data_IF_427417636526
#
_entry.id   IF_427417636526
#
_cell.length_a   1.000
_cell.length_b   1.000
_cell.length_c   1.000
_cell.angle_alpha   90.00
_cell.angle_beta   90.00
_cell.angle_gamma   90.00
#
_symmetry.space_group_name_H-M   'P 1'
#
loop_
_entity.id
_entity.type
_entity.pdbx_description
1 polymer ?
#
# COMPACT_ATOMS: atom_id res chain seq x y z
N UNK A 1 -17.09 -2.17 -13.04
CA UNK A 1 -16.89 -1.32 -13.85
C UNK A 1 -15.40 -1.45 -14.09
N UNK A 2 -14.61 -1.59 -15.20
CA UNK A 2 -12.88 -1.22 -14.91
C UNK A 2 -12.24 -0.59 -14.04
N UNK A 3 -13.29 0.39 -13.27
CA UNK A 3 -13.01 0.42 -11.82
C UNK A 3 -13.31 -0.67 -10.59
N UNK A 4 -13.61 -1.55 -10.91
CA UNK A 4 -13.64 -2.42 -9.41
C UNK A 4 -12.30 -3.80 -9.81
N UNK A 5 -11.37 -3.46 -11.04
CA UNK A 5 -10.72 -4.06 -11.34
C UNK A 5 -9.41 -3.95 -10.57
N UNK A 6 -9.37 -2.89 -9.42
CA UNK A 6 -8.04 -2.43 -8.65
C UNK A 6 -7.69 -2.99 -7.78
N UNK A 7 -7.67 -4.09 -7.49
CA UNK A 7 -8.02 -4.78 -5.76
C UNK A 7 -6.50 -4.55 -5.50
N UNK A 8 -5.23 -4.95 -6.10
CA UNK A 8 -3.99 -4.24 -6.51
C UNK A 8 -3.14 -4.81 -7.10
N UNK A 9 -2.68 -3.15 -7.87
CA UNK A 9 -1.94 -2.97 -8.78
C UNK A 9 -0.14 -2.45 -8.58
N UNK A 10 0.83 -3.34 -9.12
CA UNK A 10 2.19 -3.05 -8.74
C UNK A 10 2.16 -1.77 -9.79
N UNK A 11 2.33 -0.70 -9.35
CA UNK A 11 2.46 0.36 -10.51
C UNK A 11 4.31 1.02 -10.38
N UNK A 12 4.91 1.50 -11.52
CA UNK A 12 5.93 2.07 -11.24
C UNK A 12 6.16 3.54 -11.32
N UNK A 13 7.23 4.31 -11.03
CA UNK A 13 7.10 5.54 -11.28
C UNK A 13 8.52 6.02 -11.40
N UNK A 14 8.93 6.39 -12.90
CA UNK A 14 10.13 6.83 -12.93
C UNK A 14 10.36 8.61 -12.37
N UNK A 15 11.05 8.85 -11.33
CA UNK A 15 11.18 9.84 -10.62
C UNK A 15 12.57 10.88 -12.05
N UNK A 16 12.30 11.85 -11.31
CA UNK A 16 13.53 13.21 -12.16
C UNK A 16 14.73 12.78 -12.43
N UNK A 17 15.25 12.01 -11.24
CA UNK A 17 16.96 11.71 -11.32
C UNK A 17 16.96 10.33 -12.15
N UNK A 18 16.02 9.92 -12.82
CA UNK A 18 15.88 8.26 -13.42
C UNK A 18 15.50 7.05 -12.70
N UNK A 19 15.60 7.64 -11.04
CA UNK A 19 15.12 6.60 -10.25
C UNK A 19 13.89 5.94 -10.37
N UNK A 20 13.74 4.48 -10.81
CA UNK A 20 12.45 4.14 -10.35
C UNK A 20 12.02 3.41 -9.42
N UNK A 21 10.34 3.81 -8.50
CA UNK A 21 10.00 3.40 -7.63
C UNK A 21 8.96 2.52 -7.87
N UNK A 22 8.72 1.69 -7.07
CA UNK A 22 7.47 0.82 -7.39
C UNK A 22 6.83 0.95 -5.94
N UNK A 23 5.27 0.86 -6.32
CA UNK A 23 4.16 0.45 -5.13
C UNK A 23 3.06 0.18 -5.82
N UNK A 24 1.83 -0.57 -4.89
CA UNK A 24 1.41 -1.22 -4.12
C UNK A 24 -0.11 -0.22 -4.58
N UNK A 25 -0.99 0.06 -5.56
CA UNK A 25 -1.70 0.81 -5.30
C UNK A 25 -3.32 0.08 -5.07
N UNK A 26 -4.10 0.76 -3.97
CA UNK A 26 -5.01 -0.45 -3.42
C UNK A 26 -6.49 0.54 -3.18
N UNK A 27 -7.45 0.63 -3.64
CA UNK A 27 -9.00 1.08 -3.34
C UNK A 27 -9.49 1.00 -2.37
N UNK A 28 -9.06 0.81 -0.83
CA UNK A 28 -9.48 0.84 0.27
C UNK A 28 -9.36 1.89 1.68
N UNK A 29 -9.58 1.41 2.58
CA UNK A 29 -9.97 2.26 4.16
C UNK A 29 -8.35 1.37 4.40
N UNK A 30 -7.31 2.96 4.71
CA UNK A 30 -6.07 2.72 5.47
C UNK A 30 -6.09 1.18 6.76
N UNK A 31 -7.71 2.32 7.47
CA UNK A 31 -7.34 1.20 9.08
C UNK A 31 -7.44 0.14 8.61
N UNK A 32 -7.96 -1.26 7.79
CA UNK A 32 -7.95 -2.55 7.70
C UNK A 32 -6.84 -2.62 7.21
N UNK A 33 -5.64 -2.25 6.27
CA UNK A 33 -4.66 -2.36 6.20
C UNK A 33 -3.58 -2.34 7.52
N UNK A 34 -3.86 -1.11 8.57
CA UNK A 34 -2.92 -1.04 9.46
C UNK A 34 -3.13 -2.24 10.51
N UNK A 35 -4.71 -2.76 10.66
CA UNK A 35 -4.89 -4.09 11.60
C UNK A 35 -4.49 -5.11 11.27
N UNK A 36 -4.80 -5.26 9.54
CA UNK A 36 -3.72 -6.40 9.63
C UNK A 36 -2.57 -6.62 8.85
N UNK A 37 -1.71 -5.50 9.14
CA UNK A 37 -0.22 -5.73 9.00
C UNK A 37 0.11 -5.98 10.71
N UNK A 38 -0.14 -4.87 11.39
CA UNK A 38 -0.27 -5.36 12.91
C UNK A 38 -0.37 -6.71 13.12
N UNK A 39 -1.28 -7.34 12.89
CA UNK A 39 -1.77 -8.66 13.46
C UNK A 39 -0.53 -9.63 12.37
N UNK A 40 0.23 -9.60 11.25
CA UNK A 40 0.87 -10.12 10.53
C UNK A 40 2.50 -9.92 11.09
N UNK A 41 2.94 -8.72 11.26
CA UNK A 41 4.10 -7.89 11.36
C UNK A 41 4.77 -7.26 12.46
N UNK A 42 3.21 -6.75 13.15
CA UNK A 42 3.97 -6.28 14.96
C UNK A 42 3.50 -4.66 14.38
N UNK A 43 3.78 -4.00 15.54
CA UNK A 43 3.63 -2.82 16.08
C UNK A 43 4.02 -1.51 14.97
N UNK A 44 2.91 -0.71 14.27
CA UNK A 44 3.53 0.51 13.56
C UNK A 44 3.93 1.55 13.77
N UNK A 45 5.17 2.24 13.51
CA UNK A 45 5.32 3.55 13.38
C UNK A 45 4.87 4.78 12.97
N UNK A 46 3.78 5.23 13.25
CA UNK A 46 3.66 6.21 12.65
C UNK A 46 4.71 7.95 12.44
N UNK A 47 4.86 8.01 11.18
CA UNK A 47 5.91 9.49 11.36
C UNK A 47 4.87 10.36 10.19
N UNK A 48 4.72 11.78 10.56
CA UNK A 48 4.19 12.63 9.10
C UNK A 48 3.34 11.49 8.37
N UNK A 49 2.39 11.37 9.32
CA UNK A 49 1.32 10.37 7.52
C UNK A 49 1.63 9.00 7.04
N UNK A 50 3.07 8.65 7.18
CA UNK A 50 3.64 7.41 6.97
C UNK A 50 3.58 6.17 7.86
N UNK A 51 3.26 5.42 7.75
CA UNK A 51 3.31 4.02 8.50
C UNK A 51 3.96 3.14 8.06
N UNK A 52 5.19 2.86 8.97
CA UNK A 52 5.86 2.31 8.75
C UNK A 52 6.28 0.38 9.67
N UNK A 53 6.77 -0.50 9.04
CA UNK A 53 7.05 -1.49 9.44
C UNK A 53 8.10 -1.74 9.18
N UNK A 54 9.15 -2.33 10.46
CA UNK A 54 10.65 -2.88 10.05
C UNK A 54 11.20 -3.97 10.78
N UNK A 55 12.01 -4.47 10.13
CA UNK A 55 12.39 -5.85 10.40
C UNK A 55 11.62 -7.21 10.16
N UNK A 56 10.52 -6.83 9.06
CA UNK A 56 9.72 -7.75 8.55
C UNK A 56 10.18 -9.19 7.87
N UNK A 57 9.61 -9.97 8.05
CA UNK A 57 10.54 -10.93 7.21
C UNK A 57 8.85 -12.05 6.62
N UNK A 58 9.02 -12.23 5.44
CA UNK A 58 8.18 -12.79 4.47
C UNK A 58 8.51 -14.35 3.94
N UNK A 59 8.21 -14.78 4.39
CA UNK A 59 8.82 -16.04 3.45
C UNK A 59 8.69 -16.21 2.27
N UNK A 60 10.06 -16.56 1.50
CA UNK A 60 10.26 -16.61 0.16
C UNK A 60 10.68 -15.57 -0.38
N UNK A 61 10.55 -14.27 0.31
CA UNK A 61 11.62 -12.92 0.06
C UNK A 61 12.66 -12.57 0.88
N UNK A 62 12.56 -12.93 2.18
CA UNK A 62 13.81 -13.00 2.89
C UNK A 62 13.27 -12.20 4.40
N UNK A 63 14.92 -12.03 5.03
CA UNK A 63 14.76 -11.34 6.27
C UNK A 63 14.43 -9.67 6.44
N UNK A 64 14.14 -8.69 7.21
CA UNK A 64 14.49 -7.29 7.35
C UNK A 64 13.58 -6.51 6.50
N UNK A 65 13.02 -6.72 5.98
CA UNK A 65 12.16 -5.99 4.86
C UNK A 65 11.73 -4.81 5.80
N UNK A 66 11.33 -3.50 4.80
CA UNK A 66 10.87 -1.96 5.85
C UNK A 66 9.01 -2.18 4.23
N UNK A 67 8.55 -2.07 5.20
CA UNK A 67 7.10 -1.34 4.57
C UNK A 67 6.72 -0.27 4.91
N UNK A 68 6.52 0.44 3.67
CA UNK A 68 6.02 1.68 3.81
C UNK A 68 4.89 1.72 3.39
N UNK A 69 3.45 2.45 4.04
CA UNK A 69 2.03 2.72 4.00
C UNK A 69 2.01 4.43 4.08
N UNK A 70 1.03 4.74 3.14
CA UNK A 70 0.59 5.81 2.66
C UNK A 70 -0.67 5.81 2.32
N UNK A 71 -1.55 6.48 3.12
CA UNK A 71 -3.12 7.48 3.26
C UNK A 71 -2.80 8.49 2.01
N UNK A 72 -3.74 8.67 1.04
CA UNK A 72 -4.12 9.65 0.04
C UNK A 72 -5.53 9.60 -0.55
N UNK A 73 -5.41 10.71 -1.40
CA UNK A 73 -6.98 10.87 -2.08
C UNK A 73 -6.21 10.51 -3.72
N UNK A 74 -7.69 9.83 -4.52
CA UNK A 74 -7.04 9.74 -5.88
C UNK A 74 -7.59 11.07 -6.55
N UNK A 75 -6.66 11.58 -7.29
CA UNK A 75 -7.57 12.93 -8.49
C UNK A 75 -7.51 12.25 -9.40
N UNK A 76 -8.46 12.50 -10.24
CA UNK A 76 -8.30 12.14 -11.73
C UNK A 76 -8.26 13.70 -12.17
N UNK A 77 -7.30 14.10 -13.23
CA UNK A 77 -7.34 15.02 -13.99
C UNK A 77 -6.84 15.16 -15.27
N UNK A 78 -7.80 15.19 -16.59
CA UNK A 78 -7.12 14.87 -17.87
C UNK A 78 -6.81 13.78 -18.14
N UNK A 79 -7.51 12.38 -17.35
CA UNK A 79 -6.99 11.32 -17.75
C UNK A 79 -6.00 11.01 -17.03
N UNK A 80 -5.10 11.94 -16.23
CA UNK A 80 -4.09 10.99 -15.66
C UNK A 80 -5.01 11.45 -14.51
N UNK A 81 -4.45 9.70 -13.23
CA UNK A 81 -4.40 9.33 -12.08
C UNK A 81 -3.41 9.99 -10.65
N UNK A 82 -3.68 10.72 -9.91
CA UNK A 82 -2.70 11.06 -8.85
C UNK A 82 -3.08 10.36 -7.87
N UNK A 83 -2.08 10.02 -7.08
CA UNK A 83 -2.08 9.85 -5.30
C UNK A 83 -1.67 11.05 -4.78
N UNK A 84 -2.22 11.83 -4.20
CA UNK A 84 -2.04 12.92 -2.98
C UNK A 84 -2.31 12.52 -1.42
N UNK A 85 -0.71 12.09 -0.95
CA UNK A 85 -0.73 11.19 0.39
C UNK A 85 -1.56 12.77 1.27
N UNK A 86 -2.01 12.29 2.12
CA UNK A 86 -2.48 13.03 3.42
C UNK A 86 -2.08 12.79 4.91
N UNK A 87 -1.87 13.62 5.67
CA UNK A 87 -1.72 13.27 7.37
C UNK A 87 -3.26 12.47 7.70
N UNK A 88 -3.11 12.12 8.59
CA UNK A 88 -4.00 11.49 9.47
C UNK A 88 -4.95 12.07 9.78
N UNK A 89 -4.50 13.78 10.38
CA UNK A 89 -5.00 14.76 10.80
C UNK A 89 -6.36 14.92 9.51
N UNK A 90 -5.75 15.50 8.41
CA UNK A 90 -6.76 15.60 7.22
C UNK A 90 -7.55 14.32 6.96
N UNK A 91 -6.92 13.12 6.91
CA UNK A 91 -7.69 12.35 6.84
C UNK A 91 -9.20 12.34 7.09
N UNK A 92 -9.69 13.29 8.76
CA UNK A 92 -10.90 13.03 9.10
C UNK A 92 -11.51 14.34 8.42
N UNK A 93 -10.71 14.93 7.40
CA UNK A 93 -11.80 16.25 7.11
C UNK A 93 -11.70 16.45 5.47
N UNK A 94 -11.61 14.87 4.96
CA UNK A 94 -11.98 14.92 3.78
C UNK A 94 -13.38 14.61 3.36
N UNK A 95 -13.86 15.25 1.90
CA UNK A 95 -15.07 15.33 2.04
C UNK A 95 -15.90 13.74 1.06
N UNK A 96 -16.88 13.52 1.51
CA UNK A 96 -17.37 12.16 1.21
C UNK A 96 -17.29 11.60 -0.19
N UNK A 97 -17.24 12.65 -1.59
CA UNK A 97 -16.69 12.06 -3.10
C UNK A 97 -15.64 11.93 -3.13
N UNK A 98 -14.42 12.19 -2.21
CA UNK A 98 -13.17 12.13 -2.95
C UNK A 98 -12.85 10.46 -2.93
N UNK A 99 -12.10 9.91 -3.92
CA UNK A 99 -11.59 8.38 -3.44
C UNK A 99 -10.48 8.42 -2.87
N UNK A 100 -10.56 7.46 -1.76
CA UNK A 100 -9.71 7.25 -1.02
C UNK A 100 -8.40 6.09 -1.44
N UNK A 101 -7.14 5.97 -0.80
CA UNK A 101 -6.73 4.54 -1.61
C UNK A 101 -5.58 4.48 -0.41
N UNK A 102 -4.69 3.60 0.00
CA UNK A 102 -3.46 3.40 -0.07
C UNK A 102 -2.21 3.36 -0.82
N UNK A 103 -1.26 3.54 -0.40
CA UNK A 103 -0.05 2.97 -1.21
C UNK A 103 1.06 2.50 -0.49
N UNK A 104 1.37 1.31 -0.99
CA UNK A 104 1.93 0.29 -0.29
C UNK A 104 3.41 -0.11 -0.81
N UNK A 105 4.76 0.25 -0.31
CA UNK A 105 6.15 0.23 -1.17
C UNK A 105 6.79 -0.81 -0.01
N UNK A 106 7.55 -1.79 -0.36
CA UNK A 106 8.55 -2.74 0.17
C UNK A 106 9.75 -2.35 -0.25
N UNK A 107 10.87 -2.66 0.80
CA UNK A 107 12.53 -2.26 0.92
C UNK A 107 12.95 -3.44 1.61
N UNK A 108 14.12 -4.00 -0.09
CA UNK A 108 14.98 -5.03 0.95
C UNK A 108 15.83 -4.29 2.23
N UNK A 109 16.48 -5.03 2.59
CA UNK A 109 17.44 -4.97 4.11
C UNK A 109 18.42 -3.57 3.35
N UNK A 110 18.93 -3.60 1.95
CA UNK A 110 20.04 -1.93 1.52
C UNK A 110 18.96 -1.62 1.13
N UNK A 111 17.67 -1.52 0.96
CA UNK A 111 17.27 -0.44 0.95
C UNK A 111 16.38 -0.60 -1.20
N UNK A 112 16.71 -1.63 -1.39
CA UNK A 112 16.50 -1.49 -2.89
C UNK A 112 15.21 -1.84 -2.93
N UNK A 113 14.22 -1.59 -3.60
CA UNK A 113 12.82 -1.76 -4.08
C UNK A 113 12.63 -3.17 -4.02
N UNK A 114 12.03 -3.70 -3.52
CA UNK A 114 11.39 -5.17 -3.48
C UNK A 114 10.57 -5.67 -4.17
N UNK A 115 9.50 -4.58 -4.73
CA UNK A 115 8.63 -5.03 -6.53
C UNK A 115 9.52 -5.33 -7.46
N UNK A 116 10.96 -4.86 -7.42
CA UNK A 116 11.65 -4.96 -8.75
C UNK A 116 11.51 -6.08 -9.61
N UNK A 117 11.42 -7.43 -8.58
CA UNK A 117 11.84 -8.32 -8.72
C UNK A 117 10.21 -9.41 -8.65
N UNK A 118 9.80 -9.71 -10.66
CA UNK A 118 8.47 -10.20 -10.68
C UNK A 118 7.88 -11.32 -9.77
N UNK A 119 9.21 -12.38 -9.04
CA UNK A 119 8.76 -13.62 -7.86
C UNK A 119 8.17 -12.72 -7.00
N UNK A 120 8.60 -11.46 -6.09
CA UNK A 120 8.43 -10.93 -4.82
C UNK A 120 7.10 -10.06 -5.31
N UNK A 121 6.85 -9.67 -6.44
CA UNK A 121 5.64 -8.72 -7.03
C UNK A 121 4.52 -9.94 -6.90
N UNK A 122 4.71 -11.08 -7.39
CA UNK A 122 3.34 -12.05 -6.87
C UNK A 122 3.42 -12.24 -5.80
N UNK A 123 4.04 -12.36 -5.02
CA UNK A 123 4.03 -12.78 -3.49
C UNK A 123 3.49 -11.79 -2.60
N UNK A 124 3.85 -10.23 -2.71
CA UNK A 124 3.39 -9.54 -2.33
C UNK A 124 1.99 -8.87 -2.93
N UNK A 125 1.76 -8.72 -3.81
CA UNK A 125 0.10 -8.84 -4.16
C UNK A 125 -0.60 -10.16 -3.19
N UNK A 126 -0.29 -10.99 -3.75
CA UNK A 126 -0.92 -12.16 -2.74
C UNK A 126 -1.44 -12.35 -1.68
N UNK A 127 0.05 -11.19 -1.23
CA UNK A 127 -0.46 -11.22 0.80
C UNK A 127 -1.34 -9.78 0.72
N UNK A 128 -1.35 -8.49 -0.31
CA UNK A 128 -1.99 -7.83 0.02
C UNK A 128 -3.59 -8.65 -0.72
N UNK A 129 -3.84 -9.08 -1.69
CA UNK A 129 -4.98 -9.57 -1.73
C UNK A 129 -5.93 -10.70 -0.90
N UNK A 130 -4.79 -11.30 -0.10
CA UNK A 130 -5.56 -12.17 1.05
C UNK A 130 -6.04 -11.44 1.81
N UNK A 131 -5.52 -10.08 2.35
CA UNK A 131 -5.68 -9.05 3.51
C UNK A 131 -7.47 -8.14 3.00
N UNK A 132 -7.37 -8.08 1.76
CA UNK A 132 -8.82 -7.56 1.01
C UNK A 132 -9.59 -8.46 1.24
N UNK A 133 -9.31 -10.04 1.04
CA UNK A 133 -10.46 -10.41 0.62
C UNK A 133 -11.08 -10.84 2.50
N UNK A 134 -9.68 -11.19 3.59
CA UNK A 134 -10.57 -11.54 4.77
C UNK A 134 -11.47 -10.67 5.63
N UNK A 135 -11.49 -9.34 4.56
CA UNK A 135 -12.33 -8.81 5.32
C UNK A 135 -13.71 -9.24 4.70
N UNK A 136 -14.46 -9.78 3.39
CA UNK A 136 -15.35 -9.87 3.24
C UNK A 136 -16.09 -10.72 3.72
N UNK A 137 -15.22 -11.75 4.49
CA UNK A 137 -15.79 -13.31 5.10
C UNK A 137 -16.51 -13.13 6.34
N UNK A 138 -16.02 -12.00 7.10
CA UNK A 138 -16.57 -11.33 8.28
C UNK A 138 -17.83 -11.07 8.53
N UNK A 139 -18.43 -10.11 7.25
CA UNK A 139 -20.08 -10.02 6.87
C UNK A 139 -21.38 -10.94 6.52
N UNK A 140 -20.38 -12.29 6.89
CA UNK A 140 -21.79 -12.80 6.41
C UNK A 140 -21.69 -14.33 7.29
N UNK A 141 -21.63 -13.92 8.57
CA UNK A 141 -21.74 -14.65 10.30
C UNK A 141 -22.77 -14.14 11.00
#
# INVERSE_FOLDING_TARGET
SQEDSLRAHVNRMILPDNKVESYIDVNDSIDLFIDAFEKRFGEVEEQNGVYNWSGVEIDSIGKNLKIKMLHGIWTTKKNEITFNPISPEKAKKIKSNEKRGVRIRFFLKDGKDALISKANEIILIQIIESMLNSSTNTQNE
#
